data_IF_993683821180
#
_entry.id   IF_993683821180
#
_cell.length_a   1.000
_cell.length_b   1.000
_cell.length_c   1.000
_cell.angle_alpha   90.00
_cell.angle_beta   90.00
_cell.angle_gamma   90.00
#
_symmetry.space_group_name_H-M   'P 1'
#
loop_
_entity.id
_entity.type
_entity.pdbx_description
1 polymer ?
#
# COMPACT_ATOMS: atom_id res chain seq x y z
N UNK A 1 25.49 -20.89 -21.28
CA UNK A 1 25.43 -19.65 -20.16
C UNK A 1 25.43 -20.49 -18.64
N UNK A 2 24.43 -21.09 -18.21
CA UNK A 2 24.22 -22.31 -17.06
C UNK A 2 25.82 -22.72 -17.00
N UNK A 3 26.19 -23.64 -17.62
CA UNK A 3 27.51 -24.31 -17.46
C UNK A 3 28.59 -23.55 -17.36
N UNK A 4 28.89 -22.13 -18.41
CA UNK A 4 29.87 -21.62 -18.28
C UNK A 4 29.93 -20.54 -16.33
N UNK A 5 28.34 -20.18 -15.98
CA UNK A 5 28.52 -19.79 -14.67
C UNK A 5 28.77 -20.84 -13.39
N UNK A 6 28.75 -21.97 -13.96
CA UNK A 6 28.65 -23.15 -12.95
C UNK A 6 30.36 -23.52 -13.17
N UNK A 7 31.29 -23.59 -14.15
CA UNK A 7 32.35 -23.26 -14.33
C UNK A 7 32.98 -22.45 -13.70
N UNK A 8 32.77 -20.90 -13.92
CA UNK A 8 33.21 -19.79 -12.84
C UNK A 8 32.73 -20.06 -11.37
N UNK A 9 31.70 -20.11 -10.72
CA UNK A 9 31.52 -20.77 -9.62
C UNK A 9 32.80 -21.86 -9.02
N UNK A 10 33.01 -22.97 -9.86
CA UNK A 10 34.22 -23.97 -9.61
C UNK A 10 35.11 -23.07 -9.17
N UNK A 11 35.68 -22.24 -10.40
CA UNK A 11 36.88 -21.33 -10.11
C UNK A 11 36.94 -20.44 -9.14
N UNK A 12 36.18 -19.85 -8.78
CA UNK A 12 36.21 -18.88 -8.36
C UNK A 12 36.21 -19.60 -6.52
N UNK A 13 35.46 -20.71 -6.35
CA UNK A 13 35.67 -21.74 -4.67
C UNK A 13 36.63 -22.15 -4.79
N UNK A 14 37.41 -22.80 -6.53
CA UNK A 14 39.40 -23.11 -5.76
C UNK A 14 39.94 -21.84 -5.78
N UNK A 15 39.61 -20.48 -5.49
CA UNK A 15 40.24 -19.55 -5.37
C UNK A 15 40.24 -18.94 -3.92
N UNK A 16 39.06 -19.58 -2.74
CA UNK A 16 39.25 -19.02 -2.04
C UNK A 16 40.03 -19.01 -0.66
N UNK A 17 40.45 -17.85 0.00
CA UNK A 17 41.90 -18.06 0.90
C UNK A 17 41.49 -18.66 2.20
N UNK A 18 41.95 -19.13 2.92
CA UNK A 18 41.84 -19.70 4.33
C UNK A 18 41.76 -18.97 5.50
N UNK A 19 40.58 -19.14 5.99
CA UNK A 19 40.55 -18.23 7.04
C UNK A 19 40.39 -19.28 8.68
N UNK A 20 41.71 -20.23 8.47
CA UNK A 20 41.50 -21.40 9.34
C UNK A 20 40.44 -22.34 9.76
N UNK A 21 41.22 -23.54 9.97
CA UNK A 21 40.78 -24.75 10.07
C UNK A 21 39.14 -25.24 10.35
N UNK A 22 38.94 -24.17 11.29
CA UNK A 22 37.48 -24.29 11.99
C UNK A 22 36.80 -23.59 11.20
N UNK A 23 37.02 -22.31 11.06
CA UNK A 23 35.93 -21.36 9.33
C UNK A 23 36.11 -21.85 8.29
N UNK A 24 37.57 -22.95 7.78
CA UNK A 24 36.92 -23.33 6.56
C UNK A 24 36.61 -24.29 5.89
N UNK A 25 36.25 -25.36 7.71
CA UNK A 25 35.12 -26.42 7.27
C UNK A 25 33.64 -26.32 7.01
N UNK A 26 33.36 -24.87 8.00
CA UNK A 26 32.00 -24.17 7.29
C UNK A 26 32.07 -23.68 6.70
N UNK A 27 32.85 -23.06 5.42
CA UNK A 27 33.22 -22.01 4.19
C UNK A 27 32.77 -23.36 3.44
N UNK A 28 33.48 -24.37 3.39
CA UNK A 28 33.40 -25.65 2.47
C UNK A 28 31.78 -26.24 3.01
N UNK A 29 31.42 -26.28 4.04
CA UNK A 29 29.84 -27.03 4.05
C UNK A 29 28.78 -26.10 3.40
N UNK A 30 29.16 -24.46 3.58
CA UNK A 30 28.40 -23.34 2.86
C UNK A 30 28.77 -23.61 1.30
N UNK A 31 29.05 -23.72 0.86
CA UNK A 31 29.93 -23.42 -0.61
C UNK A 31 29.47 -24.79 -1.49
N UNK A 32 29.27 -26.02 -0.74
CA UNK A 32 28.79 -27.47 -0.86
C UNK A 32 27.29 -26.89 -1.57
N UNK A 33 26.69 -26.24 -0.22
CA UNK A 33 25.29 -26.15 -0.18
C UNK A 33 25.08 -25.13 -1.51
N UNK A 34 25.81 -24.27 -1.61
CA UNK A 34 25.22 -23.30 -2.85
C UNK A 34 25.59 -24.13 -4.16
N UNK A 35 26.30 -24.61 -4.43
CA UNK A 35 26.78 -26.22 -5.41
C UNK A 35 25.63 -26.51 -5.94
N UNK A 36 24.96 -27.38 -4.80
CA UNK A 36 24.03 -28.17 -5.06
C UNK A 36 22.16 -26.75 -5.66
N UNK A 37 22.49 -26.12 -4.85
CA UNK A 37 21.58 -25.45 -5.00
C UNK A 37 21.49 -24.68 -6.63
N UNK A 38 22.55 -24.72 -7.20
CA UNK A 38 22.67 -24.03 -8.41
C UNK A 38 22.72 -25.67 -9.84
N UNK A 39 22.81 -26.48 -9.53
CA UNK A 39 22.42 -28.11 -9.91
C UNK A 39 20.99 -28.23 -10.03
N UNK A 40 20.42 -27.87 -8.33
CA UNK A 40 19.41 -28.34 -8.62
C UNK A 40 18.47 -27.55 -8.93
N UNK A 41 18.51 -26.35 -8.95
CA UNK A 41 17.61 -25.17 -9.98
C UNK A 41 17.90 -25.86 -11.73
N UNK A 42 19.16 -26.38 -12.00
CA UNK A 42 19.07 -26.83 -13.39
C UNK A 42 18.36 -27.94 -13.87
N UNK A 43 18.28 -28.82 -13.02
CA UNK A 43 17.69 -30.25 -12.99
C UNK A 43 16.20 -29.93 -12.89
N UNK A 44 15.77 -28.93 -11.67
CA UNK A 44 14.31 -28.78 -11.80
C UNK A 44 14.02 -28.03 -12.92
N UNK A 45 14.58 -27.31 -13.46
CA UNK A 45 14.04 -26.50 -14.81
C UNK A 45 13.64 -27.10 -16.24
N UNK A 46 14.56 -28.44 -16.00
CA UNK A 46 14.51 -29.69 -17.37
C UNK A 46 13.27 -30.99 -16.89
N UNK A 47 13.68 -31.08 -15.41
CA UNK A 47 12.36 -32.27 -14.99
C UNK A 47 10.98 -32.02 -14.63
N UNK A 48 10.47 -30.47 -14.88
CA UNK A 48 9.63 -29.79 -14.89
C UNK A 48 9.01 -29.13 -16.27
N UNK A 49 8.32 -28.77 -16.82
CA UNK A 49 6.86 -28.15 -17.52
C UNK A 49 7.06 -26.54 -17.40
N UNK A 50 7.64 -26.45 -16.16
CA UNK A 50 7.22 -25.25 -15.52
C UNK A 50 8.51 -23.72 -16.32
N UNK A 51 9.50 -24.01 -16.92
CA UNK A 51 10.03 -22.84 -17.34
C UNK A 51 10.49 -22.86 -19.15
N UNK A 52 10.18 -24.20 -19.58
CA UNK A 52 10.87 -24.59 -21.13
C UNK A 52 9.96 -25.23 -21.58
N UNK A 53 8.39 -25.49 -20.84
CA UNK A 53 7.14 -26.42 -21.65
C UNK A 53 7.58 -27.40 -22.01
N UNK A 54 6.88 -27.56 -23.48
CA UNK A 54 6.90 -28.82 -24.12
C UNK A 54 8.37 -29.01 -24.73
N UNK A 55 9.29 -28.04 -24.93
CA UNK A 55 10.39 -27.65 -25.61
C UNK A 55 11.67 -27.85 -24.32
N UNK A 56 12.04 -28.57 -23.43
CA UNK A 56 12.43 -28.47 -22.24
C UNK A 56 13.40 -29.62 -22.86
N UNK A 57 13.21 -30.82 -23.74
CA UNK A 57 14.13 -31.49 -23.93
C UNK A 57 14.85 -30.86 -24.95
N UNK A 58 14.33 -30.45 -25.70
CA UNK A 58 15.09 -29.59 -26.98
C UNK A 58 16.25 -28.57 -26.60
N UNK A 59 15.74 -28.05 -25.79
CA UNK A 59 16.46 -26.91 -25.04
C UNK A 59 17.37 -27.12 -24.07
N UNK A 60 17.29 -28.53 -23.62
CA UNK A 60 18.28 -29.23 -22.45
C UNK A 60 19.34 -29.92 -23.53
N UNK A 61 19.31 -30.71 -24.76
CA UNK A 61 19.93 -31.02 -25.53
C UNK A 61 20.69 -29.53 -26.54
N UNK A 62 19.83 -29.05 -27.23
CA UNK A 62 20.55 -27.98 -27.79
C UNK A 62 21.28 -26.64 -26.77
N UNK A 63 20.96 -26.33 -25.89
CA UNK A 63 21.66 -25.48 -25.35
C UNK A 63 21.04 -24.24 -25.58
N UNK A 64 19.77 -23.80 -26.81
CA UNK A 64 19.67 -22.71 -27.27
C UNK A 64 18.09 -22.40 -26.51
N UNK A 65 17.81 -20.96 -26.25
CA UNK A 65 16.51 -20.67 -26.04
C UNK A 65 15.55 -20.11 -26.97
N UNK A 66 14.59 -20.12 -27.81
CA UNK A 66 13.79 -18.95 -28.33
C UNK A 66 13.45 -18.06 -27.43
N UNK A 67 13.94 -16.70 -27.45
CA UNK A 67 13.31 -15.90 -26.55
C UNK A 67 12.33 -15.32 -27.35
N UNK A 68 11.20 -15.57 -26.69
CA UNK A 68 9.93 -14.84 -27.48
C UNK A 68 9.60 -13.33 -27.67
N UNK A 69 8.99 -12.31 -28.71
CA UNK A 69 10.27 -12.14 -30.15
C UNK A 69 11.17 -10.75 -30.39
N UNK A 70 11.89 -10.79 -31.04
CA UNK A 70 12.78 -9.67 -31.08
C UNK A 70 12.21 -8.28 -30.81
N UNK A 71 12.49 -7.02 -30.60
CA UNK A 71 12.44 -5.78 -30.18
C UNK A 71 11.70 -5.27 -31.86
N UNK A 72 12.10 -6.03 -33.18
CA UNK A 72 11.49 -5.66 -34.62
C UNK A 72 10.30 -4.72 -35.06
N UNK A 73 9.26 -5.74 -34.10
CA UNK A 73 7.54 -5.60 -34.36
C UNK A 73 7.34 -4.73 -33.90
N UNK A 74 8.45 -3.44 -32.73
CA UNK A 74 7.75 -2.18 -32.61
C UNK A 74 7.97 -0.99 -33.37
N UNK A 75 9.00 -1.18 -34.16
CA UNK A 75 9.06 0.08 -35.68
C UNK A 75 7.31 -0.10 -36.55
N UNK A 76 7.52 -1.00 -37.04
CA UNK A 76 6.04 -1.06 -38.08
C UNK A 76 5.00 -0.69 -37.37
N UNK A 77 4.56 -0.77 -36.28
CA UNK A 77 3.44 -0.64 -35.40
C UNK A 77 3.42 1.30 -35.02
N UNK A 78 4.84 1.85 -35.28
CA UNK A 78 4.87 3.64 -34.98
C UNK A 78 5.44 4.03 -35.81
N UNK A 79 5.46 3.44 -37.49
CA UNK A 79 5.26 4.21 -39.04
C UNK A 79 3.94 4.07 -39.65
N UNK A 80 2.77 3.33 -38.78
CA UNK A 80 1.75 3.35 -39.13
C UNK A 80 0.79 4.30 -38.39
N UNK A 81 1.08 4.53 -36.83
CA UNK A 81 0.76 5.76 -36.80
C UNK A 81 1.11 6.93 -37.29
N UNK A 82 2.42 7.42 -37.52
CA UNK A 82 3.11 8.93 -37.76
C UNK A 82 2.77 9.28 -39.19
N UNK A 83 2.02 7.92 -40.03
CA UNK A 83 1.89 8.67 -41.32
C UNK A 83 0.42 9.50 -41.43
N UNK A 84 -0.42 9.77 -40.36
CA UNK A 84 -1.87 10.26 -40.12
C UNK A 84 -1.83 11.52 -39.45
N UNK A 85 -0.25 12.13 -39.05
CA UNK A 85 -0.44 13.54 -39.03
C UNK A 85 0.70 14.57 -39.58
N UNK A 86 0.94 14.92 -40.60
CA UNK A 86 1.85 15.88 -41.13
C UNK A 86 1.29 16.42 -42.54
N UNK A 87 0.54 17.48 -42.55
CA UNK A 87 -0.24 18.04 -43.72
C UNK A 87 -0.32 19.62 -43.08
N UNK A 88 0.22 20.53 -43.07
CA UNK A 88 0.52 22.04 -43.27
C UNK A 88 1.56 22.76 -42.59
N UNK A 89 2.83 22.85 -43.36
CA UNK A 89 3.49 24.10 -43.73
C UNK A 89 3.53 25.14 -44.45
N UNK A 90 3.24 26.19 -44.10
CA UNK A 90 3.42 27.83 -44.87
C UNK A 90 3.36 28.56 -43.83
N UNK A 91 4.69 29.64 -43.72
CA UNK A 91 5.91 30.00 -44.22
C UNK A 91 6.22 31.03 -43.93
N UNK A 92 7.67 31.30 -43.75
CA UNK A 92 8.58 32.61 -44.19
C UNK A 92 8.19 33.42 -42.99
N UNK A 93 9.12 34.59 -42.30
CA UNK A 93 10.72 34.54 -42.67
C UNK A 93 11.46 35.69 -41.90
N UNK A 94 12.71 36.04 -41.07
CA UNK A 94 13.91 36.78 -40.89
C UNK A 94 13.54 37.97 -39.59
N UNK A 95 14.62 38.08 -38.88
CA UNK A 95 15.68 39.28 -38.54
C UNK A 95 15.08 39.08 -36.88
N UNK A 96 15.97 39.28 -35.86
CA UNK A 96 17.45 40.02 -36.50
C UNK A 96 18.34 39.60 -34.85
N UNK A 97 19.57 39.55 -34.89
CA UNK A 97 20.41 39.38 -33.42
C UNK A 97 21.02 40.95 -33.12
N UNK A 98 20.99 41.36 -31.42
CA UNK A 98 22.11 41.93 -30.80
C UNK A 98 21.44 42.50 -29.53
N UNK A 99 23.03 42.48 -28.78
CA UNK A 99 22.77 41.66 -27.65
C UNK A 99 23.27 43.08 -26.31
N UNK A 100 22.67 42.39 -25.07
CA UNK A 100 23.55 43.33 -24.17
C UNK A 100 22.89 42.75 -22.92
N UNK A 101 23.84 42.30 -21.72
CA UNK A 101 23.48 42.91 -20.12
C UNK A 101 22.43 42.36 -19.26
N UNK A 102 22.70 42.09 -18.11
CA UNK A 102 23.28 41.75 -16.85
C UNK A 102 22.31 40.71 -15.91
N UNK A 103 23.49 39.82 -15.16
CA UNK A 103 23.00 39.57 -13.87
C UNK A 103 22.00 38.39 -13.39
N UNK A 104 22.89 37.31 -12.84
CA UNK A 104 21.98 36.48 -12.01
C UNK A 104 20.80 35.30 -12.44
N UNK A 105 21.10 33.80 -12.67
CA UNK A 105 20.83 32.94 -12.21
C UNK A 105 22.20 32.15 -12.45
N UNK A 106 22.73 31.15 -11.09
CA UNK A 106 23.12 30.47 -11.24
C UNK A 106 21.93 28.93 -11.30
N UNK A 107 21.65 28.88 -12.29
CA UNK A 107 21.01 27.78 -13.17
C UNK A 107 21.98 26.48 -13.15
N UNK A 108 22.11 26.21 -11.94
CA UNK A 108 23.04 24.61 -12.58
C UNK A 108 21.91 24.10 -13.23
N UNK A 109 21.92 24.03 -14.78
CA UNK A 109 20.80 23.11 -15.48
C UNK A 109 21.03 21.79 -15.34
N UNK A 110 20.55 20.94 -14.19
CA UNK A 110 20.03 19.56 -15.06
C UNK A 110 19.59 19.28 -15.68
N UNK A 111 19.66 18.96 -17.09
CA UNK A 111 19.36 18.98 -18.57
C UNK A 111 17.64 18.46 -17.62
N UNK A 112 16.80 19.15 -17.78
CA UNK A 112 15.05 19.36 -17.74
C UNK A 112 14.78 18.17 -18.93
N UNK A 113 15.57 18.02 -19.73
CA UNK A 113 15.31 17.60 -21.35
C UNK A 113 14.98 15.60 -21.29
N UNK A 114 14.55 15.06 -20.19
CA UNK A 114 14.41 13.63 -20.63
C UNK A 114 12.49 13.09 -19.74
N UNK A 115 12.63 14.07 -18.15
CA UNK A 115 11.79 13.93 -17.68
C UNK A 115 10.13 14.01 -17.68
N UNK A 116 10.09 15.48 -18.28
CA UNK A 116 8.58 15.20 -18.67
C UNK A 116 7.95 14.80 -19.57
N UNK A 117 8.51 13.92 -20.37
CA UNK A 117 8.47 12.91 -21.77
C UNK A 117 8.11 11.77 -21.13
N UNK A 118 8.38 11.35 -20.03
CA UNK A 118 8.12 9.66 -19.46
C UNK A 118 7.77 10.17 -18.08
N UNK A 119 7.29 11.12 -17.75
CA UNK A 119 6.76 11.40 -16.31
C UNK A 119 5.13 10.26 -15.66
N UNK A 120 4.59 10.69 -17.75
CA UNK A 120 3.37 9.47 -17.76
C UNK A 120 3.50 7.86 -17.46
N UNK A 121 4.89 8.08 -18.01
CA UNK A 121 5.08 6.56 -17.56
C UNK A 121 5.58 5.56 -16.34
N UNK A 122 5.94 6.91 -15.88
CA UNK A 122 6.92 6.95 -14.31
C UNK A 122 5.46 6.53 -13.36
N UNK A 123 4.36 7.56 -13.78
CA UNK A 123 3.16 7.81 -12.80
C UNK A 123 1.74 6.69 -13.08
N UNK A 124 2.33 5.57 -14.70
CA UNK A 124 1.49 4.42 -14.67
C UNK A 124 0.62 3.66 -13.57
N UNK A 125 1.98 3.34 -12.20
CA UNK A 125 1.04 2.49 -11.33
C UNK A 125 -0.05 3.37 -10.41
N UNK A 126 0.18 4.40 -9.83
CA UNK A 126 -0.74 5.59 -9.68
C UNK A 126 -1.67 5.96 -10.37
N UNK A 127 -1.65 6.07 -11.42
CA UNK A 127 -2.74 6.64 -12.47
C UNK A 127 -3.34 5.44 -12.31
N UNK A 128 -3.17 4.38 -12.61
CA UNK A 128 -3.89 3.17 -13.03
C UNK A 128 -4.84 2.96 -11.49
N UNK A 129 -4.34 3.18 -10.61
CA UNK A 129 -5.06 2.81 -8.91
C UNK A 129 -5.93 3.77 -8.91
N UNK A 130 -5.73 4.99 -9.51
CA UNK A 130 -6.66 6.08 -9.51
C UNK A 130 -7.62 5.91 -10.41
N UNK A 131 -7.77 5.46 -11.41
CA UNK A 131 -8.73 5.55 -12.23
C UNK A 131 -9.96 3.68 -12.06
N UNK A 132 -9.27 3.15 -10.94
CA UNK A 132 -10.20 2.23 -10.11
C UNK A 132 -11.23 2.90 -9.32
N UNK A 133 -12.68 2.66 -9.23
CA UNK A 133 -14.02 3.44 -8.82
C UNK A 133 -12.96 3.03 -7.12
N UNK A 134 -13.36 4.30 -6.58
CA UNK A 134 -12.88 4.66 -5.29
C UNK A 134 -14.72 5.56 -4.82
N UNK A 135 -14.30 4.97 -3.00
CA UNK A 135 -16.02 5.26 -2.15
C UNK A 135 -15.43 7.27 -2.28
N UNK A 136 -14.43 7.44 -2.43
CA UNK A 136 -14.05 9.29 -1.98
C UNK A 136 -14.35 9.31 -0.81
N UNK A 137 -14.79 8.65 0.18
CA UNK A 137 -15.12 9.15 1.54
C UNK A 137 -14.01 10.35 2.32
N UNK A 138 -12.94 10.28 2.27
CA UNK A 138 -11.65 11.12 2.42
C UNK A 138 -12.00 12.43 2.10
N UNK A 139 -12.44 12.75 0.97
CA UNK A 139 -12.93 14.08 0.43
C UNK A 139 -13.86 14.83 1.25
N UNK A 140 -14.92 13.72 1.80
CA UNK A 140 -16.43 14.16 2.10
C UNK A 140 -15.87 14.16 3.85
N UNK A 141 -15.07 14.01 4.47
CA UNK A 141 -14.38 13.45 5.69
C UNK A 141 -13.78 14.92 5.84
N UNK A 142 -12.91 15.31 4.95
CA UNK A 142 -12.32 16.86 5.18
C UNK A 142 -13.24 17.74 5.04
N UNK A 143 -14.13 18.07 3.97
CA UNK A 143 -15.47 18.66 3.93
C UNK A 143 -15.52 18.69 5.19
N UNK A 144 -16.42 17.51 5.22
CA UNK A 144 -17.17 17.59 7.30
C UNK A 144 -16.40 18.38 8.42
N UNK A 145 -15.18 17.47 8.02
CA UNK A 145 -14.59 18.33 9.32
C UNK A 145 -14.05 19.84 9.41
N UNK A 146 -14.36 20.50 7.86
CA UNK A 146 -13.95 21.95 8.04
C UNK A 146 -15.52 22.74 8.04
N UNK A 147 -16.62 22.00 8.12
CA UNK A 147 -17.88 22.60 9.03
C UNK A 147 -17.54 23.43 10.06
N UNK A 148 -16.66 22.92 11.03
CA UNK A 148 -15.93 22.87 12.48
C UNK A 148 -15.02 24.36 12.52
N UNK A 149 -14.19 23.04 11.46
CA UNK A 149 -12.25 24.20 11.38
C UNK A 149 -12.76 25.82 10.77
N UNK A 150 -13.64 26.02 9.48
CA UNK A 150 -13.75 27.28 8.80
C UNK A 150 -12.54 27.47 8.13
N UNK A 151 -11.90 26.82 8.05
CA UNK A 151 -10.88 27.04 7.04
C UNK A 151 -11.01 27.77 5.35
N UNK A 152 -9.97 29.01 5.27
CA UNK A 152 -10.15 28.82 3.75
C UNK A 152 -10.19 28.01 2.84
N UNK A 153 -10.99 28.28 1.45
CA UNK A 153 -11.46 27.21 0.58
C UNK A 153 -10.33 26.86 -0.24
N UNK A 154 -9.27 27.98 -0.44
CA UNK A 154 -7.75 27.92 -0.89
C UNK A 154 -6.78 26.25 -0.21
N UNK A 155 -6.98 27.07 1.00
CA UNK A 155 -6.34 25.71 1.90
C UNK A 155 -7.23 24.22 1.64
N UNK A 156 -8.10 24.31 2.02
CA UNK A 156 -8.86 22.81 1.88
C UNK A 156 -8.90 22.38 -0.03
N UNK A 157 -8.35 23.03 -0.76
CA UNK A 157 -8.17 22.25 -1.80
C UNK A 157 -7.00 21.73 -1.71
N UNK A 158 -5.91 22.39 -1.39
CA UNK A 158 -4.75 21.73 -1.27
C UNK A 158 -4.15 20.74 -0.01
N UNK A 159 -4.93 21.20 1.33
CA UNK A 159 -5.03 19.50 2.04
C UNK A 159 -5.44 18.56 1.40
N UNK A 160 -7.01 18.65 0.75
CA UNK A 160 -7.32 17.17 -0.24
C UNK A 160 -6.75 16.67 -1.01
N UNK A 161 -6.08 17.87 -1.81
CA UNK A 161 -4.86 17.23 -2.70
C UNK A 161 -4.00 16.55 -1.94
N UNK A 162 -3.41 16.74 -1.02
CA UNK A 162 -2.31 16.57 -0.30
C UNK A 162 -2.68 14.98 0.71
N UNK A 163 -3.49 14.92 1.11
CA UNK A 163 -4.28 13.69 1.30
C UNK A 163 -4.70 12.68 0.22
N UNK A 164 -5.49 13.17 -0.56
CA UNK A 164 -5.52 12.05 -1.36
C UNK A 164 -4.24 11.05 -2.15
N UNK A 165 -3.35 12.59 -2.56
CA UNK A 165 -2.11 11.87 -3.07
C UNK A 165 -1.48 10.44 -2.27
N UNK A 166 -1.34 11.23 -0.83
CA UNK A 166 -0.72 10.48 0.01
C UNK A 166 -1.16 9.37 0.39
N UNK A 167 -2.85 8.95 0.72
CA UNK A 167 -3.38 7.65 0.71
C UNK A 167 -3.22 6.92 -0.43
N UNK A 168 -3.24 7.42 -1.65
CA UNK A 168 -3.18 6.69 -3.07
C UNK A 168 -1.85 6.05 -2.73
N UNK A 169 -1.07 6.76 -2.92
CA UNK A 169 0.81 6.42 -2.28
C UNK A 169 1.20 5.52 -1.66
N UNK A 170 0.12 5.35 -0.23
CA UNK A 170 0.33 4.44 0.82
C UNK A 170 -0.26 3.23 0.16
N UNK A 171 -1.41 2.83 -0.42
CA UNK A 171 -1.87 1.93 -1.24
C UNK A 171 -1.12 1.21 -1.77
N UNK A 172 -0.59 1.77 -2.55
CA UNK A 172 0.53 1.43 -4.00
C UNK A 172 1.54 0.00 -3.07
N UNK A 173 1.81 1.43 -1.70
CA UNK A 173 3.05 0.20 -1.25
C UNK A 173 2.64 -0.54 0.19
N UNK A 174 0.93 -0.43 1.02
CA UNK A 174 0.37 -1.66 1.09
C UNK A 174 0.17 -2.56 0.48
N UNK A 175 -0.10 -2.63 -0.89
CA UNK A 175 -0.26 -3.90 -1.64
C UNK A 175 0.48 -4.67 -1.79
N UNK A 176 1.75 -4.08 -1.75
CA UNK A 176 2.86 -4.40 -2.16
C UNK A 176 3.26 -5.13 -0.79
N UNK A 177 3.41 -5.04 0.73
CA UNK A 177 3.88 -5.21 1.82
C UNK A 177 3.32 -6.33 2.22
N UNK A 178 2.00 -6.15 1.97
CA UNK A 178 1.02 -7.27 2.09
C UNK A 178 0.77 -8.39 1.17
N UNK A 179 1.41 -8.37 -0.12
CA UNK A 179 1.17 -9.31 -1.11
C UNK A 179 0.07 -9.80 -1.74
N UNK A 180 -0.61 -8.55 -1.58
CA UNK A 180 -2.39 -8.59 -1.71
C UNK A 180 -2.73 -8.18 -3.38
N UNK A 181 -3.06 -9.07 -3.94
CA UNK A 181 -3.36 -9.40 -5.73
C UNK A 181 -4.23 -8.57 -6.54
N UNK A 182 -5.15 -8.23 -5.57
CA UNK A 182 -6.56 -7.37 -6.00
C UNK A 182 -7.31 -6.12 -5.01
N UNK A 183 -7.06 -4.98 -5.65
CA UNK A 183 -7.53 -4.05 -5.42
C UNK A 183 -8.61 -3.28 -5.78
N UNK A 184 -9.67 -3.11 -4.96
CA UNK A 184 -11.08 -2.48 -5.64
C UNK A 184 -11.93 -3.01 -6.76
N UNK A 185 -11.20 -4.71 -6.83
CA UNK A 185 -11.97 -5.59 -7.55
C UNK A 185 -11.03 -5.51 -9.28
N UNK A 186 -10.04 -5.14 -8.91
CA UNK A 186 -9.28 -4.97 -10.23
C UNK A 186 -7.78 -5.63 -9.80
N UNK A 187 -6.81 -6.29 -10.74
CA UNK A 187 -5.32 -6.70 -10.30
C UNK A 187 -4.45 -5.49 -9.55
N UNK A 188 -3.84 -5.70 -8.63
CA UNK A 188 -3.26 -4.53 -8.07
C UNK A 188 -2.25 -4.14 -8.16
N UNK A 189 -1.61 -2.82 -8.52
CA UNK A 189 -0.64 -2.23 -9.60
C UNK A 189 0.77 -2.45 -9.50
N UNK A 190 1.09 -3.61 -8.74
CA UNK A 190 2.49 -3.74 -8.59
C UNK A 190 2.65 -5.40 -9.44
N UNK A 191 0.99 -6.07 -9.80
CA UNK A 191 0.94 -7.00 -10.90
C UNK A 191 0.65 -6.93 -11.92
N UNK A 192 0.50 -5.58 -12.11
CA UNK A 192 0.64 -4.91 -13.80
C UNK A 192 1.53 -4.63 -14.32
N UNK A 193 2.37 -3.64 -13.12
CA UNK A 193 3.35 -3.05 -13.54
C UNK A 193 4.93 -3.19 -12.77
N UNK A 194 4.59 -4.19 -12.70
CA UNK A 194 5.85 -5.23 -11.56
C UNK A 194 6.28 -4.13 -10.01
N UNK A 195 6.88 -4.45 -9.02
CA UNK A 195 6.76 -4.39 -7.88
C UNK A 195 7.97 -2.96 -8.19
N UNK A 196 9.09 -3.11 -8.47
CA UNK A 196 10.16 -1.99 -9.03
C UNK A 196 9.39 -0.61 -9.52
N UNK A 197 8.67 -0.44 -10.58
CA UNK A 197 7.61 0.40 -10.85
C UNK A 197 6.85 1.07 -10.17
N UNK A 198 6.13 0.50 -9.46
CA UNK A 198 4.97 1.00 -8.39
C UNK A 198 5.36 1.52 -7.31
N UNK A 199 7.12 0.78 -6.42
CA UNK A 199 7.62 1.43 -5.94
C UNK A 199 7.96 2.63 -5.76
N UNK A 200 8.49 3.23 -6.94
CA UNK A 200 9.01 4.24 -7.24
C UNK A 200 8.30 5.32 -7.76
N UNK A 201 6.83 5.33 -7.96
CA UNK A 201 5.31 5.66 -8.23
C UNK A 201 5.33 6.31 -7.51
N UNK A 202 4.89 5.26 -6.09
CA UNK A 202 4.29 5.77 -4.89
C UNK A 202 5.40 6.64 -4.27
N UNK A 203 6.34 6.25 -4.05
CA UNK A 203 7.86 7.07 -3.50
C UNK A 203 8.07 8.56 -4.30
N UNK A 204 7.80 8.67 -5.27
CA UNK A 204 7.88 9.92 -6.39
C UNK A 204 6.75 10.78 -5.94
N UNK A 205 5.50 10.34 -5.65
CA UNK A 205 4.15 10.85 -5.26
C UNK A 205 4.68 11.06 -4.14
N UNK A 206 4.65 10.40 -3.01
CA UNK A 206 5.05 11.03 -1.55
C UNK A 206 5.87 12.30 -1.50
N UNK A 207 6.87 12.33 -2.17
CA UNK A 207 8.26 12.99 -2.35
C UNK A 207 7.31 14.41 -2.89
N UNK A 208 6.87 14.29 -3.78
CA UNK A 208 6.19 15.59 -4.81
C UNK A 208 4.95 16.16 -4.19
N UNK A 209 4.44 15.35 -3.30
CA UNK A 209 3.32 15.73 -2.30
C UNK A 209 3.65 16.60 -0.94
N UNK A 210 5.25 16.23 -0.56
CA UNK A 210 5.44 16.65 0.95
C UNK A 210 5.74 17.67 -0.15
N UNK A 211 6.32 18.60 -1.11
CA UNK A 211 6.27 19.47 -1.83
C UNK A 211 5.68 20.77 -1.59
N UNK A 212 4.16 19.83 -2.14
CA UNK A 212 2.78 20.78 -2.30
C UNK A 212 3.10 21.68 -1.08
N UNK A 213 3.00 20.82 0.54
CA UNK A 213 3.07 21.71 1.83
C UNK A 213 3.70 23.36 1.45
N UNK A 214 4.69 23.45 0.98
CA UNK A 214 5.12 24.40 0.76
C UNK A 214 4.30 25.69 0.47
N UNK A 215 3.28 25.41 -0.16
CA UNK A 215 2.39 26.61 -0.85
C UNK A 215 1.15 26.64 0.27
N UNK A 216 1.59 26.14 1.30
CA UNK A 216 0.23 27.04 2.63
C UNK A 216 1.16 27.94 3.13
N UNK A 217 2.29 28.59 2.71
CA UNK A 217 3.08 29.85 3.16
C UNK A 217 3.16 29.88 4.50
N UNK A 218 3.03 28.77 5.29
CA UNK A 218 3.61 28.59 6.68
C UNK A 218 4.17 27.44 7.35
N UNK A 219 5.23 27.94 8.32
CA UNK A 219 6.19 27.15 8.70
C UNK A 219 6.20 25.59 9.32
N UNK A 220 5.24 25.56 9.94
CA UNK A 220 4.56 24.34 10.13
C UNK A 220 3.98 23.24 9.48
N UNK A 221 3.68 24.27 8.10
CA UNK A 221 2.73 22.94 7.29
C UNK A 221 3.77 21.48 6.83
N UNK A 222 4.62 21.50 6.41
CA UNK A 222 5.60 20.95 6.14
C UNK A 222 6.22 19.83 7.41
N UNK A 223 6.39 20.45 8.47
CA UNK A 223 6.41 19.96 9.57
C UNK A 223 5.42 18.97 9.83
N UNK A 224 3.98 19.53 9.82
CA UNK A 224 2.84 18.36 10.28
C UNK A 224 3.06 17.83 9.01
N UNK A 225 3.06 17.83 7.73
CA UNK A 225 2.81 16.52 6.62
C UNK A 225 4.22 15.21 7.06
N UNK A 226 5.74 15.95 7.60
CA UNK A 226 6.44 14.66 7.19
C UNK A 226 6.28 14.43 8.55
N UNK A 227 6.04 14.39 10.07
CA UNK A 227 5.54 14.37 11.12
C UNK A 227 4.40 13.11 10.79
N UNK A 228 3.35 13.55 10.79
CA UNK A 228 2.36 12.12 10.37
C UNK A 228 2.33 11.42 9.47
N UNK A 229 3.77 11.72 8.50
CA UNK A 229 3.86 10.19 7.47
C UNK A 229 4.97 9.58 8.52
N UNK A 230 5.77 10.05 9.30
CA UNK A 230 6.19 9.15 9.99
C UNK A 230 6.09 8.30 10.87
N UNK A 231 4.97 9.12 11.75
CA UNK A 231 3.70 7.86 12.84
C UNK A 231 3.03 7.24 11.88
N UNK A 232 2.44 7.34 10.15
CA UNK A 232 2.05 6.24 9.64
C UNK A 232 3.42 5.21 9.24
N UNK A 233 3.88 5.40 9.05
CA UNK A 233 5.17 4.24 8.96
C UNK A 233 5.80 3.97 9.96
N UNK A 234 5.65 4.11 10.99
CA UNK A 234 5.91 3.63 12.65
C UNK A 234 4.81 2.45 13.02
N UNK A 235 3.81 3.18 12.66
CA UNK A 235 2.08 2.51 12.72
C UNK A 235 2.30 0.74 11.37
N UNK A 236 2.76 1.24 10.46
CA UNK A 236 2.85 -0.03 9.32
C UNK A 236 3.92 -0.80 9.67
N UNK A 237 5.16 -0.32 10.12
CA UNK A 237 5.91 -1.03 10.36
C UNK A 237 5.78 -1.69 11.73
N UNK A 238 5.10 -1.73 12.74
CA UNK A 238 4.76 -2.46 13.73
C UNK A 238 3.73 -3.55 13.34
N UNK A 239 2.64 -3.32 12.33
CA UNK A 239 1.94 -4.58 12.01
C UNK A 239 2.63 -5.29 10.70
N UNK A 240 4.00 -4.73 10.36
CA UNK A 240 4.43 -5.88 9.64
C UNK A 240 5.53 -6.86 10.27
N UNK A 241 5.92 -6.33 11.24
CA UNK A 241 6.86 -6.29 12.37
C UNK A 241 6.03 -7.59 13.35
N UNK A 242 5.31 -7.34 13.66
CA UNK A 242 4.20 -8.38 14.48
C UNK A 242 3.93 -9.92 13.81
N UNK A 243 3.59 -9.44 12.40
CA UNK A 243 3.06 -10.21 11.32
C UNK A 243 4.15 -11.07 11.08
N UNK A 244 5.60 -10.93 10.30
CA UNK A 244 6.57 -11.57 9.85
C UNK A 244 7.30 -11.97 10.97
N UNK A 245 7.05 -12.13 12.39
CA UNK A 245 7.89 -12.48 13.60
C UNK A 245 6.96 -13.25 14.21
N UNK A 246 5.59 -13.12 13.54
CA UNK A 246 4.55 -13.97 14.71
C UNK A 246 4.09 -13.78 16.39
N UNK A 247 4.48 -12.48 16.21
CA UNK A 247 4.40 -11.94 17.25
C UNK A 247 3.06 -11.09 17.75
N UNK A 248 1.84 -11.87 18.36
CA UNK A 248 0.38 -11.28 18.76
C UNK A 248 0.36 -10.36 19.57
N UNK A 249 0.10 -8.75 18.79
CA UNK A 249 0.03 -7.72 19.90
C UNK A 249 -1.31 -7.76 20.85
N UNK A 250 -1.37 -7.03 22.37
CA UNK A 250 -2.67 -6.78 22.82
C UNK A 250 -3.37 -6.07 22.16
N UNK A 251 -4.48 -6.29 22.71
CA UNK A 251 -5.83 -5.09 21.67
C UNK A 251 -5.51 -3.52 21.94
N UNK A 252 -4.82 -3.34 23.32
CA UNK A 252 -4.36 -2.00 23.13
C UNK A 252 -2.88 -1.29 22.34
N UNK A 253 -1.98 -2.39 22.03
CA UNK A 253 -0.73 -2.16 21.45
C UNK A 253 -1.42 -2.03 20.02
N UNK A 254 -2.85 -3.00 19.33
CA UNK A 254 -3.05 -2.52 17.75
C UNK A 254 -3.82 -1.53 17.68
N UNK A 255 -4.61 -1.04 18.95
CA UNK A 255 -5.28 0.32 19.11
C UNK A 255 -4.13 0.98 19.25
N UNK A 256 -3.45 1.48 19.35
CA UNK A 256 -2.14 2.64 19.40
C UNK A 256 -1.40 2.73 17.81
N UNK A 257 -1.31 1.04 16.96
CA UNK A 257 -0.65 1.21 15.52
C UNK A 257 -1.81 1.42 14.82
N UNK A 258 -2.90 1.39 15.12
CA UNK A 258 -3.55 1.83 13.93
C UNK A 258 -4.01 3.36 14.08
N UNK A 259 -4.04 3.56 15.32
CA UNK A 259 -3.98 5.64 15.26
C UNK A 259 -3.01 5.81 14.87
N UNK A 260 -1.98 4.80 14.77
CA UNK A 260 -0.39 6.00 13.94
C UNK A 260 -0.41 5.70 12.54
N UNK A 261 -0.95 4.06 11.78
CA UNK A 261 -1.07 3.62 10.47
C UNK A 261 -2.29 4.47 9.97
N UNK A 262 -3.40 4.31 10.33
CA UNK A 262 -4.53 4.80 10.05
C UNK A 262 -5.23 6.16 10.50
N UNK A 263 -4.51 6.61 11.28
CA UNK A 263 -4.90 7.80 11.73
C UNK A 263 -3.97 9.31 11.85
N UNK A 264 -2.59 8.63 11.11
CA UNK A 264 -1.81 9.51 10.94
C UNK A 264 -2.64 10.52 9.43
N UNK A 265 -2.97 10.28 8.54
CA UNK A 265 -3.61 10.79 7.39
C UNK A 265 -4.97 11.71 7.68
N UNK A 266 -5.59 11.46 9.19
CA UNK A 266 -6.99 11.97 9.44
C UNK A 266 -6.36 13.43 10.33
N UNK A 267 -5.05 12.93 11.36
CA UNK A 267 -4.64 14.03 12.32
C UNK A 267 -3.71 14.84 11.28
N UNK A 268 -3.33 14.41 10.23
CA UNK A 268 -2.58 15.38 9.47
C UNK A 268 -3.56 16.16 8.91
N UNK A 269 -5.20 15.57 8.33
CA UNK A 269 -5.67 16.95 7.47
C UNK A 269 -6.33 17.76 8.86
N UNK A 270 -6.47 17.61 9.89
CA UNK A 270 -7.05 17.84 10.96
C UNK A 270 -6.27 19.28 11.24
N UNK A 271 -5.16 18.65 11.81
CA UNK A 271 -3.85 19.50 12.43
C UNK A 271 -3.45 21.01 11.09
N UNK A 272 -3.56 20.31 9.92
CA UNK A 272 -3.56 21.22 8.65
C UNK A 272 -4.55 22.24 9.03
N UNK A 273 -5.96 22.00 8.78
CA UNK A 273 -7.11 22.31 8.88
C UNK A 273 -7.27 23.65 10.02
N UNK A 274 -7.00 23.17 11.73
CA UNK A 274 -6.58 23.87 12.70
C UNK A 274 -5.39 25.17 12.72
N UNK A 275 -4.47 24.74 11.61
CA UNK A 275 -3.85 25.56 11.32
C UNK A 275 -4.34 27.08 10.91
N UNK A 276 -5.15 27.09 9.74
CA UNK A 276 -6.12 28.26 9.00
C UNK A 276 -7.64 28.53 9.93
N UNK A 277 -7.30 27.76 11.14
CA UNK A 277 -8.93 27.84 11.70
C UNK A 277 -8.97 29.02 12.42
N UNK A 278 -10.59 29.92 12.71
CA UNK A 278 -10.56 30.69 13.52
C UNK A 278 -10.54 29.82 15.10
N UNK A 279 -10.99 28.46 15.49
CA UNK A 279 -11.38 27.96 16.43
C UNK A 279 -9.86 27.72 16.97
N UNK A 280 -8.84 27.86 16.46
CA UNK A 280 -7.48 26.97 17.03
C UNK A 280 -7.33 27.70 18.52
N UNK A 281 -7.49 28.36 19.06
CA UNK A 281 -7.54 28.38 20.47
C UNK A 281 -8.82 28.16 21.67
N UNK A 282 -9.94 27.25 21.05
CA UNK A 282 -10.62 26.50 21.84
C UNK A 282 -10.30 25.14 21.98
N UNK A 283 -8.89 24.87 23.26
CA UNK A 283 -9.14 23.81 23.55
C UNK A 283 -9.53 22.48 23.56
N UNK A 284 -10.69 23.35 24.30
CA UNK A 284 -11.89 21.65 24.45
C UNK A 284 -12.46 21.44 23.38
N UNK A 285 -13.06 22.00 22.10
CA UNK A 285 -13.12 21.97 21.22
C UNK A 285 -12.36 20.88 20.37
N UNK A 286 -11.13 21.45 20.42
CA UNK A 286 -9.83 20.45 19.61
C UNK A 286 -9.91 19.33 20.26
N UNK A 287 -9.92 19.47 21.53
CA UNK A 287 -9.77 18.00 22.14
C UNK A 287 -11.11 16.65 22.02
N UNK A 288 -11.96 17.68 21.92
CA UNK A 288 -13.52 16.53 21.33
C UNK A 288 -12.90 16.33 19.90
N UNK A 289 -12.27 17.12 18.88
CA UNK A 289 -12.49 16.40 17.75
C UNK A 289 -11.59 15.58 17.58
N UNK A 290 -10.35 15.79 18.08
CA UNK A 290 -8.71 14.43 18.68
C UNK A 290 -9.97 13.63 18.80
N UNK A 291 -10.51 13.43 19.80
CA UNK A 291 -10.89 11.52 20.44
C UNK A 291 -12.26 11.29 19.69
N UNK A 292 -12.41 12.20 18.73
CA UNK A 292 -13.97 12.01 18.08
C UNK A 292 -12.68 11.10 16.43
N UNK A 293 -11.78 11.91 16.11
CA UNK A 293 -10.89 11.49 15.08
C UNK A 293 -10.25 10.13 15.37
N UNK A 294 -9.77 9.53 16.76
CA UNK A 294 -9.52 8.69 17.31
C UNK A 294 -10.35 7.63 17.22
N UNK A 295 -11.85 7.97 17.99
CA UNK A 295 -12.78 6.94 17.55
C UNK A 295 -12.86 6.52 15.98
N UNK A 296 -13.50 7.67 15.41
CA UNK A 296 -13.49 7.11 13.72
C UNK A 296 -12.32 5.66 12.98
N UNK A 297 -11.15 6.64 13.25
CA UNK A 297 -10.08 5.54 13.05
C UNK A 297 -9.84 4.29 13.65
N UNK A 298 -10.36 3.83 14.85
CA UNK A 298 -10.50 2.45 15.09
C UNK A 298 -11.60 1.79 14.56
N UNK A 299 -12.83 2.56 13.93
CA UNK A 299 -13.89 2.23 13.84
C UNK A 299 -13.33 1.60 12.47
N UNK A 300 -13.22 2.79 11.65
CA UNK A 300 -12.84 2.41 10.16
C UNK A 300 -11.85 1.00 9.98
N UNK A 301 -10.62 1.01 10.79
CA UNK A 301 -10.10 -0.57 10.70
C UNK A 301 -10.49 -1.39 11.13
N UNK A 302 -10.82 -1.53 12.26
CA UNK A 302 -11.73 -2.34 12.48
C UNK A 302 -12.93 -3.57 12.25
N UNK A 303 -13.64 -2.18 11.48
CA UNK A 303 -14.64 -2.62 10.64
C UNK A 303 -14.04 -3.25 9.31
N UNK A 304 -12.66 -2.53 8.89
CA UNK A 304 -12.12 -3.29 7.67
C UNK A 304 -11.96 -4.42 7.89
N UNK A 305 -10.96 -4.82 9.25
CA UNK A 305 -10.48 -6.24 9.73
C UNK A 305 -12.28 -7.00 9.64
N UNK A 306 -13.06 -6.89 10.17
CA UNK A 306 -14.26 -7.65 10.41
C UNK A 306 -14.71 -7.46 9.21
N UNK A 307 -14.92 -6.51 7.96
CA UNK A 307 -15.07 -6.88 6.90
C UNK A 307 -14.37 -7.84 6.01
N UNK A 308 -12.96 -8.00 5.99
CA UNK A 308 -11.96 -8.80 5.54
C UNK A 308 -12.67 -10.34 5.52
N UNK A 309 -12.76 -10.89 6.49
CA UNK A 309 -13.32 -11.75 6.94
C UNK A 309 -15.13 -12.65 7.07
N UNK A 310 -15.91 -11.56 7.08
CA UNK A 310 -17.05 -11.92 6.82
C UNK A 310 -18.04 -11.15 5.54
N UNK A 311 -17.38 -9.95 5.01
CA UNK A 311 -18.21 -10.02 4.15
C UNK A 311 -17.98 -10.22 2.43
N UNK A 312 -19.08 -10.46 1.94
CA UNK A 312 -19.26 -11.68 0.45
C UNK A 312 -18.75 -9.94 -0.34
N UNK A 313 -19.40 -8.93 -0.29
CA UNK A 313 -18.85 -7.79 -1.11
C UNK A 313 -17.17 -7.70 -1.15
N UNK A 314 -16.72 -7.23 0.03
CA UNK A 314 -14.94 -7.23 0.10
C UNK A 314 -14.87 -8.47 -0.73
N UNK A 315 -15.24 -9.62 -0.39
CA UNK A 315 -14.50 -11.09 -1.03
C UNK A 315 -14.31 -10.53 -2.13
N UNK A 316 -15.43 -10.00 -3.22
CA UNK A 316 -14.88 -9.66 -4.94
C UNK A 316 -14.42 -8.17 -4.79
N UNK A 317 -14.11 -7.19 -3.99
CA UNK A 317 -13.31 -6.11 -4.16
C UNK A 317 -11.97 -6.43 -3.55
N UNK A 318 -11.53 -7.54 -2.76
CA UNK A 318 -10.44 -7.94 -2.58
C UNK A 318 -10.56 -9.43 -2.68
N UNK A 319 -9.41 -10.50 -1.96
CA UNK A 319 -9.45 -11.89 -1.92
C UNK A 319 -10.14 -11.93 -0.86
N UNK A 320 -11.44 -13.56 -1.22
CA UNK A 320 -11.71 -14.07 0.10
C UNK A 320 -10.35 -14.20 1.36
N UNK A 321 -11.06 -13.65 2.49
CA UNK A 321 -10.23 -13.45 3.64
C UNK A 321 -8.26 -13.39 3.83
N UNK A 322 -8.06 -12.42 3.14
CA UNK A 322 -7.00 -11.74 2.45
C UNK A 322 -5.80 -11.88 3.78
N UNK A 323 -6.85 -11.19 5.09
CA UNK A 323 -5.68 -10.81 6.02
C UNK A 323 -5.10 -12.39 6.64
N UNK A 324 -5.74 -13.30 6.23
CA UNK A 324 -5.03 -14.84 6.81
C UNK A 324 -4.54 -15.34 5.74
N UNK A 325 -4.32 -15.15 4.42
CA UNK A 325 -3.22 -14.97 3.57
C UNK A 325 -2.24 -14.05 3.77
N UNK A 326 -1.99 -12.73 4.20
CA UNK A 326 -1.32 -12.18 4.31
C UNK A 326 -0.16 -12.68 5.81
N UNK A 327 -1.34 -13.30 7.26
CA UNK A 327 -0.83 -13.42 8.13
C UNK A 327 -0.68 -12.66 9.47
N UNK A 328 -1.65 -11.99 9.18
CA UNK A 328 -1.88 -10.62 9.55
C UNK A 328 -2.88 -10.69 10.78
N UNK A 329 -2.28 -10.17 11.71
CA UNK A 329 -3.10 -9.86 13.69
C UNK A 329 -4.34 -8.79 13.58
N UNK A 330 -5.05 -9.23 12.76
CA UNK A 330 -6.42 -8.35 12.51
C UNK A 330 -7.15 -8.30 14.13
N UNK A 331 -8.11 -7.75 14.21
CA UNK A 331 -8.58 -7.21 15.13
C UNK A 331 -9.69 -8.58 15.67
N UNK A 332 -10.53 -9.26 15.43
CA UNK A 332 -10.85 -10.41 15.99
C UNK A 332 -9.86 -11.76 15.68
N UNK A 333 -8.13 -11.74 15.12
CA UNK A 333 -7.27 -12.81 15.51
C UNK A 333 -6.68 -12.63 16.78
N UNK A 334 -6.41 -11.23 17.17
CA UNK A 334 -5.68 -10.98 18.23
C UNK A 334 -6.76 -11.20 19.32
N UNK A 335 -8.39 -11.23 19.47
CA UNK A 335 -8.89 -11.36 20.32
C UNK A 335 -9.15 -13.35 20.62
N UNK A 336 -9.10 -13.60 19.13
CA UNK A 336 -9.10 -15.51 19.71
C UNK A 336 -8.15 -15.80 19.87
N UNK A 337 -6.55 -15.21 19.70
CA UNK A 337 -5.61 -15.91 19.72
C UNK A 337 -5.45 -15.68 21.58
N UNK A 338 -5.27 -14.40 22.05
CA UNK A 338 -5.83 -13.64 23.73
C UNK A 338 -6.55 -14.56 24.24
N UNK A 339 -8.46 -15.04 23.80
CA UNK A 339 -9.15 -15.92 24.98
C UNK A 339 -8.50 -17.53 24.50
N UNK A 340 -7.87 -17.57 23.34
CA UNK A 340 -7.83 -18.97 23.72
C UNK A 340 -5.91 -19.48 23.11
N UNK A 341 -5.17 -19.23 24.33
CA UNK A 341 -4.05 -19.17 23.78
C UNK A 341 -3.38 -20.61 23.74
N UNK A 342 -4.25 -21.40 24.64
CA UNK A 342 -3.72 -23.41 24.47
C UNK A 342 -4.63 -23.35 23.15
N UNK A 343 -5.02 -23.23 22.43
CA UNK A 343 -5.54 -23.44 20.98
C UNK A 343 -4.37 -22.99 19.75
N UNK A 344 -3.59 -23.79 19.52
CA UNK A 344 -2.66 -23.20 18.50
C UNK A 344 -3.29 -23.16 17.17
N UNK A 345 -4.54 -23.96 16.98
CA UNK A 345 -5.15 -24.16 15.38
C UNK A 345 -4.83 -22.89 14.56
N UNK A 346 -5.82 -21.79 15.07
CA UNK A 346 -5.82 -20.37 14.29
C UNK A 346 -4.59 -20.07 14.28
N UNK A 347 -3.07 -20.16 15.17
CA UNK A 347 -2.07 -19.36 15.18
C UNK A 347 -1.16 -20.03 14.05
N UNK A 348 -1.46 -21.64 13.95
CA UNK A 348 -1.01 -22.37 12.76
C UNK A 348 -1.33 -22.34 11.58
N UNK A 349 -2.72 -22.05 11.09
CA UNK A 349 -3.36 -21.38 9.93
C UNK A 349 -2.63 -20.47 9.58
N UNK A 350 -2.56 -18.95 10.21
CA UNK A 350 -2.02 -18.17 10.16
C UNK A 350 -0.80 -18.15 9.85
N UNK A 351 -0.28 -18.57 10.63
CA UNK A 351 1.59 -18.69 9.87
C UNK A 351 1.76 -19.26 8.64
N UNK A 352 0.81 -20.48 8.08
CA UNK A 352 1.09 -21.17 6.74
C UNK A 352 1.02 -20.28 5.94
N UNK A 353 0.60 -18.90 6.33
CA UNK A 353 0.00 -17.52 5.38
C UNK A 353 -0.66 -18.17 3.61
N UNK A 354 -1.64 -18.79 3.84
CA UNK A 354 -2.24 -20.55 3.03
C UNK A 354 -3.59 -19.19 2.24
N UNK A 355 -3.29 -19.95 1.07
CA UNK A 355 -4.72 -19.21 -0.37
C UNK A 355 -5.95 -20.71 -0.24
N UNK A 356 -5.05 -21.64 0.63
CA UNK A 356 -6.15 -22.98 0.57
C UNK A 356 -7.51 -22.29 1.54
N UNK A 357 -8.21 -22.16 0.48
CA UNK A 357 -9.74 -21.88 0.84
C UNK A 357 -10.45 -22.88 2.36
N UNK A 358 -10.39 -23.99 2.41
CA UNK A 358 -10.97 -25.07 3.27
C UNK A 358 -10.03 -24.34 4.50
N UNK A 359 -8.85 -24.25 4.96
CA UNK A 359 -8.02 -24.04 5.76
C UNK A 359 -8.21 -22.21 6.53
N UNK A 360 -8.62 -21.71 5.49
CA UNK A 360 -9.82 -20.23 5.47
C UNK A 360 -10.30 -20.43 6.02
N UNK A 361 -11.68 -21.51 5.73
CA UNK A 361 -13.08 -21.46 6.02
C UNK A 361 -13.05 -22.21 7.67
N UNK A 362 -12.24 -22.76 7.71
CA UNK A 362 -11.83 -23.59 8.84
C UNK A 362 -11.06 -22.17 9.99
N UNK A 363 -10.26 -21.37 9.43
CA UNK A 363 -10.05 -20.36 10.53
C UNK A 363 -11.32 -19.13 11.34
N UNK A 364 -12.29 -19.11 9.57
CA UNK A 364 -13.34 -18.08 9.86
C UNK A 364 -14.34 -19.09 11.38
N UNK A 365 -14.47 -20.36 10.93
CA UNK A 365 -14.89 -21.19 11.88
C UNK A 365 -14.49 -21.16 13.17
N UNK A 366 -13.12 -20.96 13.24
CA UNK A 366 -12.63 -20.98 14.78
C UNK A 366 -12.67 -19.24 15.56
N UNK A 367 -12.51 -18.72 14.39
CA UNK A 367 -13.20 -17.07 15.19
C UNK A 367 -14.55 -17.18 15.12
N UNK A 368 -15.82 -17.74 14.62
CA UNK A 368 -17.02 -17.96 15.42
C UNK A 368 -16.88 -18.70 16.40
N UNK A 369 -16.51 -20.10 16.49
CA UNK A 369 -16.47 -20.50 17.85
C UNK A 369 -15.73 -20.09 19.06
N UNK A 370 -15.08 -19.13 18.64
CA UNK A 370 -14.41 -18.55 20.17
C UNK A 370 -15.27 -17.23 20.38
N UNK A 371 -16.05 -16.41 19.17
CA UNK A 371 -17.15 -15.59 19.84
C UNK A 371 -16.19 -14.23 19.21
N UNK A 372 -15.30 -14.39 18.43
CA UNK A 372 -14.29 -13.06 17.87
C UNK A 372 -15.05 -11.97 17.13
N UNK A 373 -15.91 -12.95 16.05
CA UNK A 373 -16.33 -12.09 15.40
C UNK A 373 -17.53 -11.13 16.20
N UNK A 374 -18.30 -12.04 16.95
CA UNK A 374 -19.54 -11.17 18.00
C UNK A 374 -18.71 -9.81 18.67
N UNK A 375 -17.31 -10.64 19.14
CA UNK A 375 -16.97 -9.12 20.02
C UNK A 375 -16.58 -8.22 19.30
N UNK A 376 -16.09 -8.28 18.13
CA UNK A 376 -15.43 -7.58 17.56
C UNK A 376 -16.52 -6.66 16.74
N UNK A 377 -17.56 -7.31 16.30
CA UNK A 377 -18.81 -6.38 16.05
C UNK A 377 -19.09 -5.72 16.88
N UNK A 378 -19.35 -5.95 18.55
CA UNK A 378 -19.81 -5.40 19.58
C UNK A 378 -18.85 -4.18 19.70
N UNK A 379 -17.61 -4.19 19.49
CA UNK A 379 -16.60 -3.10 19.67
C UNK A 379 -16.99 -2.20 18.62
N UNK A 380 -17.11 -2.58 17.30
CA UNK A 380 -17.48 -1.33 16.46
C UNK A 380 -19.12 -0.83 16.33
N UNK A 381 -19.52 -1.24 17.35
CA UNK A 381 -21.00 -0.85 17.87
C UNK A 381 -20.73 0.61 18.81
N UNK A 382 -19.91 -0.27 19.66
CA UNK A 382 -19.67 0.86 20.85
C UNK A 382 -18.69 2.34 20.28
N UNK A 383 -17.75 2.07 19.20
CA UNK A 383 -17.26 3.09 18.89
C UNK A 383 -17.93 4.01 17.55
N UNK A 384 -18.73 3.00 17.37
CA UNK A 384 -20.24 4.11 16.16
C UNK A 384 -20.87 4.77 17.26
N UNK A 385 -21.48 4.40 18.36
CA UNK A 385 -21.42 4.67 19.29
C UNK A 385 -21.21 6.71 20.28
N UNK A 386 -19.98 6.37 20.30
CA UNK A 386 -18.60 7.04 20.67
C UNK A 386 -18.94 8.27 20.12
N UNK A 387 -18.87 7.85 18.59
CA UNK A 387 -18.67 9.06 17.47
C UNK A 387 -20.37 9.68 17.66
N UNK A 388 -20.88 9.44 17.50
CA UNK A 388 -22.27 10.11 17.50
C UNK A 388 -22.13 10.71 18.86
N UNK A 389 -22.32 10.47 19.63
CA UNK A 389 -21.89 11.52 21.07
C UNK A 389 -20.81 12.37 21.50
N UNK A 390 -19.53 12.34 20.80
CA UNK A 390 -18.63 13.27 20.64
C UNK A 390 -18.89 14.30 19.20
N UNK A 391 -19.79 13.88 17.96
CA UNK A 391 -20.49 14.62 17.41
C UNK A 391 -21.56 15.43 17.85
N UNK A 392 -22.38 15.13 18.83
CA UNK A 392 -23.37 15.79 19.35
C UNK A 392 -22.76 16.81 20.45
N UNK A 393 -22.18 16.39 21.28
CA UNK A 393 -20.93 17.15 21.78
C UNK A 393 -20.00 18.16 21.70
N UNK A 394 -20.46 18.73 20.10
CA UNK A 394 -19.29 19.26 19.09
C UNK A 394 -20.63 20.43 18.10
N UNK A 395 -21.71 20.04 19.00
CA UNK A 395 -23.40 20.76 18.20
C UNK A 395 -23.33 20.32 16.46
N UNK A 396 -23.09 19.09 16.67
CA UNK A 396 -23.82 18.26 15.42
C UNK A 396 -22.82 18.57 14.39
N UNK A 397 -22.57 17.39 13.38
CA UNK A 397 -22.10 17.21 12.19
C UNK A 397 -22.52 16.45 11.30
N UNK A 398 -23.79 16.75 10.08
CA UNK A 398 -24.33 15.97 9.59
C UNK A 398 -23.77 14.82 8.87
N UNK A 399 -22.82 15.71 7.94
CA UNK A 399 -22.21 15.03 7.19
C UNK A 399 -21.32 13.83 7.61
N UNK A 400 -20.35 13.97 8.40
CA UNK A 400 -19.96 12.84 10.09
C UNK A 400 -20.98 11.47 10.27
N UNK A 401 -21.74 12.44 10.73
CA UNK A 401 -23.44 11.34 11.11
C UNK A 401 -23.26 10.59 10.10
N UNK A 402 -23.58 10.75 9.12
CA UNK A 402 -23.69 9.83 7.55
C UNK A 402 -22.39 9.12 7.50
N UNK A 403 -21.58 9.36 7.13
CA UNK A 403 -20.23 8.91 7.27
C UNK A 403 -20.48 7.76 8.38
N UNK A 404 -20.55 7.77 9.76
CA UNK A 404 -20.60 7.16 10.59
C UNK A 404 -21.94 5.84 10.29
N UNK A 405 -23.36 5.94 9.96
CA UNK A 405 -23.66 5.43 9.51
C UNK A 405 -23.35 4.44 8.26
N UNK A 406 -22.97 4.75 7.66
CA UNK A 406 -22.11 4.33 6.38
C UNK A 406 -21.23 3.08 6.89
N UNK A 407 -20.47 3.39 7.91
CA UNK A 407 -19.24 2.57 8.31
C UNK A 407 -20.66 1.38 9.30
N UNK A 408 -21.29 2.06 9.78
CA UNK A 408 -22.48 1.26 11.07
C UNK A 408 -23.01 0.33 10.39
N UNK A 409 -23.93 0.61 8.75
CA UNK A 409 -24.58 -0.41 8.66
C UNK A 409 -24.62 -2.16 8.07
N UNK A 410 -23.24 -1.94 8.18
CA UNK A 410 -22.70 -3.76 8.24
C UNK A 410 -22.82 -4.41 9.66
N UNK A 411 -22.86 -3.69 10.50
CA UNK A 411 -22.52 -4.39 11.71
C UNK A 411 -23.65 -4.37 12.90
N UNK A 412 -24.70 -3.43 12.41
CA UNK A 412 -26.54 -2.76 12.96
C UNK A 412 -27.45 -4.02 12.27
N UNK A 413 -27.35 -4.71 11.53
CA UNK A 413 -28.44 -5.87 11.04
C UNK A 413 -28.82 -7.07 11.86
N UNK A 414 -29.38 -7.36 12.71
CA UNK A 414 -29.53 -7.86 13.73
C UNK A 414 -29.26 -9.41 12.96
N UNK A 415 -28.66 -10.68 14.40
CA UNK A 415 -28.27 -11.80 13.53
C UNK A 415 -29.78 -13.17 13.17
N UNK A 416 -30.71 -11.93 12.85
CA UNK A 416 -31.80 -12.65 12.10
C UNK A 416 -32.43 -12.23 10.94
N UNK A 417 -31.41 -13.41 10.05
CA UNK A 417 -32.09 -13.84 8.93
C UNK A 417 -31.86 -15.16 8.67
N UNK A 418 -31.53 -16.19 9.40
CA UNK A 418 -32.15 -17.82 9.04
C UNK A 418 -32.56 -17.41 7.83
N UNK A 419 -32.23 -17.41 6.58
CA UNK A 419 -33.30 -17.80 5.98
C UNK A 419 -33.01 -19.32 5.44
N UNK A 420 -34.85 -19.95 5.72
CA UNK A 420 -34.92 -21.62 5.17
C UNK A 420 -34.16 -22.14 3.99
#
# INVERSE_FOLDING_TARGET
MVIDRYADFERVRSELVSWGAKTDIQVEKFTNGLGAIIIGNAVWSFETPKYFGTEREEVKRTRRVTLLPPRANMQENLTKSISKHEINSNGNTTEDVSPQQNLHQDQTTFNSISSAKYMDKILQPYNYLKSLPGKNIRTTLIHALNYWFKAPEDKIIIIDDIIDKLYNASLLIDDIEDGSLIRRGAAAAHTVYEIPLTINAAEFTCCATIKKGFKFNHPRAVFIIVHHLVELHNGQGLDIWWRDNHVCPSEDEYCQMIVSKCGGLFRMAIELLRLFSPIQSDMRKNQLIDDLCQALTLLFQIRDDYCNLISKEYTQSKSYCEDLSEGKFSFPIIHALNIRPDDSRLGDILKQRTYNIDLKQEAVQLLHEFGSIEYTRGICVKLANKCYELIDKLEGNLYLKMAVDQLAAIFQVPAETKVE
#
